data_IF_846121295008
#
_entry.id   IF_846121295008
#
_cell.length_a   1.000
_cell.length_b   1.000
_cell.length_c   1.000
_cell.angle_alpha   90.00
_cell.angle_beta   90.00
_cell.angle_gamma   90.00
#
_symmetry.space_group_name_H-M   'P 1'
#
loop_
_entity.id
_entity.type
_entity.pdbx_description
1 polymer ?
#
# COMPACT_ATOMS: atom_id res chain seq x y z
N UNK A 1 15.44 0.60 9.13
CA UNK A 1 14.96 1.83 9.22
C UNK A 1 13.44 2.17 9.00
N UNK A 2 12.20 2.57 9.41
CA UNK A 2 11.28 2.57 8.52
C UNK A 2 11.48 3.87 7.77
N UNK A 3 10.99 4.34 6.69
CA UNK A 3 11.56 5.05 5.72
C UNK A 3 10.52 5.67 5.29
N UNK A 4 10.30 6.86 4.89
CA UNK A 4 9.17 7.64 4.85
C UNK A 4 9.24 8.61 3.68
N UNK A 5 8.36 8.13 2.63
CA UNK A 5 8.00 8.66 1.51
C UNK A 5 6.99 9.75 1.40
N UNK A 6 7.16 10.41 0.29
CA UNK A 6 5.74 11.11 -0.24
C UNK A 6 4.95 10.63 -1.25
N UNK A 7 4.02 11.43 -1.85
CA UNK A 7 3.08 10.84 -2.80
C UNK A 7 3.87 10.53 -4.27
N UNK A 8 4.23 11.51 -5.14
CA UNK A 8 5.58 11.20 -5.80
C UNK A 8 6.79 10.04 -5.27
N UNK A 9 7.42 9.45 -4.66
CA UNK A 9 7.94 8.88 -4.40
C UNK A 9 7.90 7.50 -4.32
N UNK A 10 6.04 7.46 -3.65
CA UNK A 10 5.75 5.97 -3.17
C UNK A 10 5.53 6.12 -4.72
N UNK A 11 4.52 6.79 -5.59
CA UNK A 11 4.34 5.79 -6.93
C UNK A 11 5.64 5.42 -7.90
N UNK A 12 6.37 6.22 -7.42
CA UNK A 12 7.67 6.04 -8.66
C UNK A 12 8.04 4.61 -8.16
N UNK A 13 8.42 4.53 -6.89
CA UNK A 13 8.75 3.29 -6.38
C UNK A 13 7.72 2.27 -6.30
N UNK A 14 6.40 2.21 -6.52
CA UNK A 14 5.65 1.21 -7.13
C UNK A 14 5.77 0.91 -8.63
N UNK A 15 5.94 1.83 -9.51
CA UNK A 15 6.20 2.05 -10.87
C UNK A 15 7.07 0.78 -10.87
N UNK A 16 8.87 1.02 -9.94
CA UNK A 16 9.91 0.54 -10.48
C UNK A 16 9.91 -1.25 -9.89
N UNK A 17 8.93 -1.23 -8.64
CA UNK A 17 8.42 -2.80 -8.17
C UNK A 17 7.54 -3.03 -9.22
N UNK A 18 6.93 -2.60 -9.91
CA UNK A 18 5.64 -3.11 -10.77
C UNK A 18 6.56 -3.24 -12.39
N UNK A 19 7.32 -2.95 -12.83
CA UNK A 19 8.14 -2.73 -13.65
C UNK A 19 9.45 -4.23 -13.33
N UNK A 20 9.86 -4.12 -11.86
CA UNK A 20 10.92 -5.49 -11.67
C UNK A 20 9.71 -7.31 -11.86
N UNK A 21 8.59 -6.77 -11.34
CA UNK A 21 7.47 -8.04 -11.08
C UNK A 21 6.79 -8.57 -12.61
N UNK A 22 6.95 -7.70 -13.50
CA UNK A 22 6.48 -8.30 -15.17
C UNK A 22 7.63 -8.21 -15.78
N UNK A 23 8.71 -7.70 -15.35
CA UNK A 23 9.98 -7.84 -16.02
C UNK A 23 11.11 -9.48 -15.63
N UNK A 24 10.89 -9.39 -15.02
CA UNK A 24 11.85 -10.06 -13.57
C UNK A 24 11.79 -11.22 -12.81
N UNK A 25 10.22 -11.87 -13.28
CA UNK A 25 9.37 -12.91 -12.81
C UNK A 25 9.10 -13.85 -13.78
N UNK A 26 9.17 -15.13 -13.09
CA UNK A 26 8.60 -16.54 -13.83
C UNK A 26 7.98 -17.24 -13.07
N UNK A 27 6.45 -17.44 -13.14
CA UNK A 27 5.58 -17.99 -12.72
C UNK A 27 5.52 -17.19 -11.05
N UNK A 28 5.48 -16.05 -11.03
CA UNK A 28 4.78 -15.38 -9.77
C UNK A 28 6.31 -15.51 -8.78
N UNK A 29 7.10 -16.42 -9.55
CA UNK A 29 8.71 -16.19 -8.13
C UNK A 29 9.62 -15.15 -9.13
N UNK A 30 10.06 -14.42 -8.16
CA UNK A 30 11.30 -13.18 -8.52
C UNK A 30 12.61 -13.70 -8.98
N UNK A 31 13.19 -14.31 -10.10
CA UNK A 31 14.37 -14.86 -10.40
C UNK A 31 15.53 -13.79 -10.63
N UNK A 32 15.64 -12.67 -10.77
CA UNK A 32 16.86 -11.84 -10.25
C UNK A 32 15.66 -10.93 -9.94
N UNK A 33 16.98 -9.95 -9.29
CA UNK A 33 16.66 -8.72 -8.67
C UNK A 33 16.96 -7.67 -10.12
N UNK A 34 16.15 -6.70 -10.80
CA UNK A 34 16.21 -5.60 -11.92
C UNK A 34 17.42 -4.70 -10.94
N UNK A 35 17.90 -4.65 -12.42
CA UNK A 35 18.82 -3.29 -11.94
C UNK A 35 18.51 -2.30 -12.98
N UNK A 36 18.58 -0.75 -12.58
CA UNK A 36 18.00 0.22 -13.33
C UNK A 36 19.54 0.94 -13.15
N UNK A 37 18.99 2.19 -14.66
CA UNK A 37 19.54 3.04 -14.65
C UNK A 37 20.01 4.09 -13.89
N UNK A 38 21.10 4.75 -13.50
CA UNK A 38 21.69 5.64 -12.71
C UNK A 38 21.21 6.85 -13.53
N UNK A 39 20.16 7.95 -13.07
CA UNK A 39 20.08 8.85 -13.37
C UNK A 39 20.40 9.97 -12.45
N UNK A 40 21.36 10.94 -12.28
CA UNK A 40 21.66 11.64 -11.42
C UNK A 40 20.89 12.83 -11.48
N UNK A 41 20.42 13.22 -12.30
CA UNK A 41 19.36 14.52 -12.77
C UNK A 41 17.97 14.49 -12.79
N UNK A 42 17.72 12.56 -12.26
CA UNK A 42 16.62 12.96 -11.69
C UNK A 42 16.15 12.73 -10.63
N UNK A 43 15.20 13.77 -10.29
CA UNK A 43 15.20 14.11 -8.83
C UNK A 43 14.29 13.04 -7.90
N UNK A 44 13.39 12.55 -8.50
CA UNK A 44 12.69 11.35 -8.07
C UNK A 44 13.83 9.88 -7.50
N UNK A 45 14.80 9.63 -8.25
CA UNK A 45 15.42 8.74 -8.51
C UNK A 45 16.48 9.72 -7.41
N UNK A 46 17.13 10.73 -7.11
CA UNK A 46 18.04 11.55 -6.57
C UNK A 46 17.37 11.12 -4.93
N UNK A 47 16.21 11.84 -4.84
CA UNK A 47 15.16 11.93 -3.33
C UNK A 47 14.81 10.20 -2.70
N UNK A 48 14.90 9.33 -3.44
CA UNK A 48 14.55 8.00 -3.40
C UNK A 48 15.92 6.82 -2.86
N UNK A 49 17.04 7.74 -3.73
CA UNK A 49 18.24 7.30 -3.09
C UNK A 49 18.50 7.96 -1.62
N UNK A 50 18.43 8.67 -1.25
CA UNK A 50 18.49 9.91 -0.45
C UNK A 50 18.49 9.01 0.86
N UNK A 51 16.75 8.28 0.86
CA UNK A 51 15.63 7.90 1.42
C UNK A 51 15.96 7.07 2.30
N UNK A 52 16.76 6.35 1.57
CA UNK A 52 16.72 4.65 1.34
C UNK A 52 16.06 3.65 0.73
N UNK A 53 15.37 3.96 0.15
CA UNK A 53 14.43 3.27 -0.49
C UNK A 53 14.97 2.37 -1.88
N UNK A 54 15.89 3.02 -2.71
CA UNK A 54 16.91 2.59 -3.79
C UNK A 54 18.50 3.11 -3.18
N UNK A 55 19.64 2.25 -3.97
CA UNK A 55 21.08 2.36 -3.86
C UNK A 55 21.73 2.09 -4.96
N UNK A 56 22.39 3.19 -5.02
CA UNK A 56 23.24 3.08 -6.19
C UNK A 56 24.67 2.00 -5.81
N UNK A 57 24.95 1.23 -7.30
CA UNK A 57 25.86 0.17 -7.14
C UNK A 57 26.68 0.30 -8.18
N UNK A 58 28.00 0.27 -8.16
CA UNK A 58 28.98 -0.07 -9.67
C UNK A 58 28.46 -0.77 -10.44
N UNK A 59 28.60 -0.47 -11.62
CA UNK A 59 28.25 -2.07 -12.53
C UNK A 59 29.48 -2.33 -13.13
N UNK A 60 30.33 -2.89 -13.35
CA UNK A 60 31.06 -2.58 -15.04
C UNK A 60 31.10 -2.81 -15.80
N UNK A 61 30.14 -3.59 -16.11
CA UNK A 61 29.24 -3.06 -17.92
C UNK A 61 28.49 -1.61 -17.86
N UNK A 62 27.92 -1.38 -17.22
CA UNK A 62 27.23 -0.13 -17.01
C UNK A 62 27.38 1.06 -16.33
N UNK A 63 28.46 1.30 -15.51
CA UNK A 63 28.89 2.12 -14.92
C UNK A 63 28.33 2.04 -13.54
N UNK A 64 27.46 2.59 -13.57
CA UNK A 64 26.73 3.10 -12.07
C UNK A 64 24.80 2.23 -12.22
N UNK A 65 24.71 1.58 -11.28
CA UNK A 65 22.98 1.28 -11.44
C UNK A 65 22.60 1.54 -10.56
N UNK A 66 21.31 1.40 -10.37
CA UNK A 66 20.63 1.58 -8.92
C UNK A 66 19.52 0.19 -8.69
N UNK A 67 19.41 0.12 -7.45
CA UNK A 67 18.63 -1.29 -7.41
C UNK A 67 17.84 -0.48 -5.94
N UNK A 68 16.65 -1.28 -5.98
CA UNK A 68 15.58 -1.47 -4.54
C UNK A 68 16.27 -2.07 -3.29
N UNK A 69 16.43 -1.08 -2.33
CA UNK A 69 16.54 -2.28 -1.08
C UNK A 69 15.62 -2.74 -0.74
N UNK A 70 16.22 -3.36 0.46
CA UNK A 70 15.20 -3.95 1.10
C UNK A 70 14.41 -3.14 2.56
N UNK A 71 14.47 -2.11 2.35
CA UNK A 71 13.57 -0.68 3.38
C UNK A 71 12.53 -0.53 2.04
N UNK A 72 12.89 -0.31 0.91
CA UNK A 72 11.91 0.14 -0.24
C UNK A 72 10.68 -0.83 -0.47
N UNK A 73 11.40 -2.20 -0.27
CA UNK A 73 10.51 -3.31 -0.94
C UNK A 73 9.53 -3.39 0.91
N UNK A 74 10.23 -3.33 1.88
CA UNK A 74 9.22 -3.57 2.82
C UNK A 74 8.27 -2.65 3.29
N UNK A 75 8.81 -0.95 2.84
CA UNK A 75 7.84 0.69 2.80
C UNK A 75 6.58 -0.10 1.98
N UNK A 76 6.41 -1.04 1.00
CA UNK A 76 5.04 -0.84 0.52
C UNK A 76 4.32 -1.78 1.21
N UNK A 77 5.38 -3.19 0.97
CA UNK A 77 4.63 -4.65 2.23
C UNK A 77 4.05 -3.85 3.37
N UNK A 78 4.32 -2.60 4.22
CA UNK A 78 3.92 -2.22 5.50
C UNK A 78 3.25 -1.48 5.08
N UNK A 79 2.91 -0.94 3.74
CA UNK A 79 1.47 0.14 3.30
C UNK A 79 0.87 -0.62 2.96
N UNK A 80 0.62 -1.36 1.88
CA UNK A 80 -0.40 -2.61 2.18
C UNK A 80 -1.23 -2.93 2.98
N UNK A 81 -0.46 -3.88 4.21
CA UNK A 81 -1.13 -4.28 5.07
C UNK A 81 -1.42 -2.85 5.88
N UNK A 82 -1.18 -1.75 6.33
CA UNK A 82 -1.78 -0.67 6.77
C UNK A 82 -3.45 -0.32 5.73
N UNK A 83 -3.33 -0.50 4.65
CA UNK A 83 -4.32 0.25 3.83
C UNK A 83 -5.43 -1.27 3.99
N UNK A 84 -5.43 -2.71 3.75
CA UNK A 84 -5.47 -3.92 4.45
C UNK A 84 -6.27 -3.35 5.87
N UNK A 85 -5.63 -2.90 7.13
CA UNK A 85 -6.34 -2.89 8.38
C UNK A 85 -7.30 -1.91 8.37
N UNK A 86 -6.84 -0.68 7.61
CA UNK A 86 -7.71 0.68 7.86
C UNK A 86 -9.46 -0.17 6.84
N UNK A 87 -9.58 -0.42 5.82
CA UNK A 87 -10.60 -0.82 4.86
C UNK A 87 -11.09 -1.87 6.14
N UNK A 88 -10.61 -3.08 6.86
CA UNK A 88 -11.02 -4.19 7.70
C UNK A 88 -11.95 -3.45 8.85
N UNK A 89 -11.59 -1.97 9.21
CA UNK A 89 -11.68 -1.09 10.11
C UNK A 89 -13.29 -0.73 9.89
N UNK A 90 -13.26 0.01 8.77
CA UNK A 90 -14.06 0.73 7.86
C UNK A 90 -15.68 -0.11 7.59
N UNK A 91 -15.15 -1.10 7.47
CA UNK A 91 -16.43 -2.43 6.91
C UNK A 91 -16.54 -3.11 8.14
N UNK A 92 -16.02 -3.36 9.61
CA UNK A 92 -16.68 -3.40 10.67
C UNK A 92 -17.79 -2.33 11.26
N UNK A 93 -17.06 -1.06 11.05
CA UNK A 93 -17.68 -0.12 11.35
C UNK A 93 -18.96 0.93 10.54
N UNK A 94 -19.37 0.57 9.48
CA UNK A 94 -20.21 0.32 8.47
C UNK A 94 -21.21 -0.84 8.97
N UNK A 95 -20.87 -2.13 9.83
CA UNK A 95 -21.81 -3.20 10.10
C UNK A 95 -22.51 -2.58 11.30
N UNK A 96 -21.51 -2.68 12.15
CA UNK A 96 -21.77 -1.45 13.48
C UNK A 96 -23.44 -1.19 13.59
N UNK A 97 -22.83 0.54 12.54
CA UNK A 97 -23.51 1.54 11.97
C UNK A 97 -24.99 0.55 11.74
N UNK A 98 -25.12 -0.52 10.16
CA UNK A 98 -26.32 -0.64 10.12
C UNK A 98 -27.15 -1.20 11.00
N UNK A 99 -26.17 -2.10 11.83
CA UNK A 99 -27.09 -3.43 12.41
C UNK A 99 -27.79 -2.49 14.19
N UNK A 100 -26.84 -1.27 14.23
CA UNK A 100 -27.90 -0.82 15.09
C UNK A 100 -28.92 0.26 14.45
N UNK A 101 -28.59 0.60 13.61
CA UNK A 101 -29.97 1.21 12.93
C UNK A 101 -30.66 -0.13 12.25
N UNK A 102 -31.22 -0.79 12.01
CA UNK A 102 -31.83 -1.91 11.78
C UNK A 102 -32.99 -2.24 12.91
N UNK A 103 -31.77 -2.51 14.21
CA UNK A 103 -32.50 -2.88 15.47
C UNK A 103 -33.41 -1.39 16.26
N UNK A 104 -32.97 -0.43 16.33
CA UNK A 104 -33.64 1.03 16.41
C UNK A 104 -34.72 1.25 15.19
N UNK A 105 -34.70 0.61 14.38
CA UNK A 105 -36.28 0.57 13.34
C UNK A 105 -37.24 -0.42 13.72
N UNK A 106 -36.70 -1.62 13.95
CA UNK A 106 -37.02 -2.96 14.98
C UNK A 106 -38.06 -2.15 16.10
N UNK A 107 -37.20 -2.09 17.07
CA UNK A 107 -37.83 -1.38 18.72
C UNK A 107 -38.58 -0.72 17.88
N UNK A 108 -38.67 0.76 17.37
CA UNK A 108 -39.98 1.58 16.53
C UNK A 108 -41.25 1.08 16.42
N UNK A 109 -40.76 -0.46 15.11
CA UNK A 109 -41.92 -1.08 14.96
C UNK A 109 -42.52 -1.75 15.71
N UNK A 110 -42.14 -2.52 16.65
CA UNK A 110 -42.58 -2.88 17.86
C UNK A 110 -43.17 -2.31 18.84
N UNK A 111 -42.68 -0.78 19.11
CA UNK A 111 -43.22 0.03 20.13
C UNK A 111 -44.67 0.27 19.63
N UNK A 112 -44.43 0.79 18.66
CA UNK A 112 -45.64 0.70 17.84
C UNK A 112 -46.95 0.33 17.64
N UNK A 113 -46.66 -1.26 17.42
CA UNK A 113 -47.56 -2.43 17.47
C UNK A 113 -47.99 -2.48 18.64
N UNK A 114 -47.75 -2.86 20.10
CA UNK A 114 -47.61 -2.38 21.56
C UNK A 114 -48.54 -1.71 21.71
N UNK A 115 -48.48 0.10 21.18
CA UNK A 115 -49.01 1.09 21.74
C UNK A 115 -50.61 0.64 21.24
N UNK A 116 -50.25 0.16 19.24
CA UNK A 116 -51.73 0.47 18.58
C UNK A 116 -52.81 -0.82 19.33
N UNK A 117 -51.79 -2.14 20.01
CA UNK A 117 -52.79 -3.48 20.62
C UNK A 117 -53.38 -3.60 21.62
N UNK A 118 -52.26 -2.52 22.57
CA UNK A 118 -52.71 -2.50 24.49
C UNK A 118 -53.60 -1.19 24.62
N UNK A 119 -53.49 -0.04 23.58
CA UNK A 119 -54.44 1.08 23.80
C UNK A 119 -55.60 1.12 23.03
#
# INVERSE_FOLDING_TARGET
MSITLNIPQERELQRLVDYERSTCSVDGELVYRCAFPHYPEDELQSELIERGALAVKPDPRRGAIVVITSDGYSYLLERHRAEFERVRREKRDVRLITLSALFGAACIVVGFLLGRFVA
#
